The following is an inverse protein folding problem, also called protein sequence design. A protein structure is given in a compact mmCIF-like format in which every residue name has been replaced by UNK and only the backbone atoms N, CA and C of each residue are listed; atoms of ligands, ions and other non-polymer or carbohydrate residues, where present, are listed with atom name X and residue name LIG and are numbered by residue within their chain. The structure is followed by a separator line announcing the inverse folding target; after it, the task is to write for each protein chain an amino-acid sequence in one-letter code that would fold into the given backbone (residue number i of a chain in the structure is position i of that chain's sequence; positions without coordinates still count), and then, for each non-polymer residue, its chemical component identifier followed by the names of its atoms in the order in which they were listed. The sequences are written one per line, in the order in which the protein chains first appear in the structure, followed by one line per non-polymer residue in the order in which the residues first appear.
data_IF_925263561281
#
_entry.id   IF_925263561281
#
_cell.length_a   1.000
_cell.length_b   1.000
_cell.length_c   1.000
_cell.angle_alpha   90.00
_cell.angle_beta   90.00
_cell.angle_gamma   90.00
#
_symmetry.space_group_name_H-M   'P 1'
#
loop_
_entity.id
_entity.type
_entity.pdbx_description
1 polymer ?
#
# COMPACT_ATOMS: atom_id res chain seq x y z
N UNK A 1 -53.81 6.23 9.86
CA UNK A 1 -52.97 6.94 8.81
C UNK A 1 -51.86 7.22 9.75
N UNK A 2 -51.29 5.99 10.89
CA UNK A 2 -49.79 6.41 11.17
C UNK A 2 -48.99 5.82 11.23
N UNK A 3 -49.15 4.38 10.69
CA UNK A 3 -47.64 3.35 10.47
C UNK A 3 -46.79 3.19 9.32
N UNK A 4 -47.60 4.62 8.04
CA UNK A 4 -46.81 4.36 7.09
C UNK A 4 -45.84 5.19 7.07
N UNK A 5 -45.94 6.15 7.76
CA UNK A 5 -44.62 7.76 8.20
C UNK A 5 -43.66 7.08 9.01
N UNK A 6 -43.60 5.70 9.09
CA UNK A 6 -42.43 5.50 10.74
C UNK A 6 -41.53 4.37 9.44
N UNK A 7 -42.06 3.72 8.48
CA UNK A 7 -40.87 3.45 7.59
C UNK A 7 -40.73 4.69 6.63
N UNK A 8 -40.90 5.03 6.28
CA UNK A 8 -40.26 6.37 4.97
C UNK A 8 -38.97 7.14 5.97
N UNK A 9 -39.18 7.28 7.53
CA UNK A 9 -38.06 7.97 7.75
C UNK A 9 -36.81 6.25 7.92
N UNK A 10 -37.03 5.45 7.82
CA UNK A 10 -35.99 4.46 8.48
C UNK A 10 -35.09 4.68 6.73
N UNK A 11 -35.42 4.66 5.83
CA UNK A 11 -34.44 5.00 4.41
C UNK A 11 -33.87 6.08 4.58
N UNK A 12 -34.63 7.37 5.41
CA UNK A 12 -33.48 8.18 4.81
C UNK A 12 -32.15 8.65 5.62
N UNK A 13 -31.63 7.89 6.59
CA UNK A 13 -30.47 7.89 6.91
C UNK A 13 -29.43 7.07 6.65
N UNK A 14 -29.36 6.95 5.47
CA UNK A 14 -28.58 6.59 4.58
C UNK A 14 -27.71 7.09 3.43
N UNK A 15 -26.63 7.95 5.01
CA UNK A 15 -25.07 8.66 4.71
C UNK A 15 -24.30 7.76 3.65
N UNK A 16 -24.71 8.08 2.91
CA UNK A 16 -22.86 7.28 2.17
C UNK A 16 -21.86 8.07 2.69
N UNK A 17 -21.35 7.20 3.24
CA UNK A 17 -19.74 8.09 3.85
C UNK A 17 -18.76 7.45 2.80
N UNK A 18 -18.66 8.89 2.02
CA UNK A 18 -17.61 9.00 1.10
C UNK A 18 -16.43 8.70 1.90
N UNK A 19 -15.92 7.82 2.47
CA UNK A 19 -14.49 7.66 2.66
C UNK A 19 -13.50 8.44 1.84
N UNK A 20 -13.70 9.95 1.90
CA UNK A 20 -12.17 10.44 1.11
C UNK A 20 -11.01 9.62 2.09
N UNK A 21 -10.28 8.94 1.23
CA UNK A 21 -9.03 8.18 1.59
C UNK A 21 -8.10 9.24 1.45
N UNK A 22 -7.51 10.10 2.58
CA UNK A 22 -6.68 10.88 2.12
C UNK A 22 -5.89 11.04 0.96
N UNK A 23 -5.45 10.99 -0.25
CA UNK A 23 -4.54 10.57 -1.12
C UNK A 23 -2.69 10.73 -0.04
N UNK A 24 -2.50 9.46 0.32
CA UNK A 24 -0.81 9.71 0.77
C UNK A 24 -0.22 9.40 -0.19
N UNK A 25 0.51 10.54 -1.00
CA UNK A 25 0.95 10.25 -2.49
C UNK A 25 2.81 10.03 -1.80
N UNK A 26 2.87 9.06 -1.07
CA UNK A 26 4.09 9.04 -0.77
C UNK A 26 4.69 7.48 -0.10
N UNK A 27 5.39 6.96 -0.05
CA UNK A 27 5.78 5.96 0.83
C UNK A 27 7.08 6.34 1.66
N UNK A 28 7.62 5.72 2.66
CA UNK A 28 9.02 6.44 3.17
C UNK A 28 9.24 4.65 4.14
N UNK A 29 10.56 4.61 3.66
CA UNK A 29 11.23 3.31 4.52
C UNK A 29 11.25 3.66 6.18
N UNK A 30 10.82 2.78 6.82
CA UNK A 30 11.15 2.84 8.26
C UNK A 30 12.06 1.88 8.81
N UNK A 31 13.09 1.84 9.27
CA UNK A 31 14.36 1.22 9.76
C UNK A 31 14.13 1.11 11.11
N UNK A 32 14.24 -0.41 11.12
CA UNK A 32 14.63 -0.72 12.62
C UNK A 32 15.92 -1.27 13.25
N UNK A 33 16.30 -0.28 13.78
CA UNK A 33 17.60 -0.33 14.40
C UNK A 33 17.69 -0.76 16.06
N UNK A 34 19.10 -1.29 16.95
CA UNK A 34 18.89 -0.91 18.15
C UNK A 34 20.42 -0.05 18.73
N UNK A 35 20.23 0.80 19.23
CA UNK A 35 21.81 1.51 19.92
C UNK A 35 22.04 0.63 20.82
N UNK A 36 23.03 1.12 20.62
CA UNK A 36 24.22 0.80 21.98
C UNK A 36 25.28 0.83 22.63
N UNK A 37 25.38 2.16 22.88
CA UNK A 37 26.52 3.18 23.86
C UNK A 37 27.39 3.01 22.39
N UNK A 38 27.28 3.85 21.88
CA UNK A 38 27.56 4.21 20.25
C UNK A 38 27.50 3.38 18.86
N UNK A 39 27.15 2.15 19.58
CA UNK A 39 27.64 1.13 18.21
C UNK A 39 25.77 0.85 17.97
N UNK A 40 25.61 1.10 16.48
CA UNK A 40 23.94 1.09 16.05
C UNK A 40 24.46 -0.70 15.47
N UNK A 41 23.06 -1.22 15.34
CA UNK A 41 23.10 -2.64 14.50
C UNK A 41 21.80 -2.62 14.01
N UNK A 42 21.44 -3.67 13.36
CA UNK A 42 19.93 -4.17 13.15
C UNK A 42 19.40 -4.53 14.40
N UNK A 43 17.96 -4.47 14.31
CA UNK A 43 16.98 -4.61 15.25
C UNK A 43 17.32 -5.92 15.49
N UNK A 44 17.37 -7.02 16.60
CA UNK A 44 17.34 -8.49 16.18
C UNK A 44 15.96 -8.97 16.17
N UNK A 45 15.12 -8.21 17.16
CA UNK A 45 13.44 -8.59 17.31
C UNK A 45 12.47 -8.41 15.92
N UNK A 46 13.15 -7.95 14.85
CA UNK A 46 12.02 -7.51 13.55
C UNK A 46 13.10 -8.97 12.97
N UNK A 47 12.38 -9.43 12.02
CA UNK A 47 12.17 -10.24 11.25
C UNK A 47 13.36 -9.64 10.10
N UNK A 48 12.64 -8.80 9.64
CA UNK A 48 12.73 -7.37 8.23
C UNK A 48 13.76 -6.51 8.79
N UNK A 49 14.77 -5.75 8.09
CA UNK A 49 15.50 -4.74 9.28
C UNK A 49 14.26 -3.24 8.67
N UNK A 50 13.54 -3.34 7.95
CA UNK A 50 12.75 -2.36 7.61
C UNK A 50 11.32 -2.75 7.21
N UNK A 51 10.45 -1.61 7.23
CA UNK A 51 9.23 -1.74 6.42
C UNK A 51 9.12 -0.63 5.65
N UNK A 52 7.95 -0.31 4.43
CA UNK A 52 7.73 1.03 3.22
C UNK A 52 6.38 1.08 4.12
N UNK A 53 6.00 2.20 4.49
CA UNK A 53 5.13 2.59 5.22
C UNK A 53 4.23 3.80 3.84
N UNK A 54 3.34 3.78 4.16
CA UNK A 54 2.57 4.95 3.51
C UNK A 54 2.14 6.44 3.74
N UNK A 55 3.10 7.39 3.02
CA UNK A 55 2.91 8.68 3.87
C UNK A 55 3.92 9.51 3.41
N UNK A 56 4.10 10.94 3.99
CA UNK A 56 5.47 11.67 3.61
C UNK A 56 6.18 11.27 4.34
N UNK A 57 7.19 11.63 3.40
CA UNK A 57 8.76 11.00 4.57
C UNK A 57 8.72 12.82 5.39
N UNK A 58 9.05 12.91 6.96
CA UNK A 58 9.54 13.85 7.60
C UNK A 58 10.75 13.42 8.09
N UNK A 59 11.60 14.48 7.71
CA UNK A 59 12.93 14.44 8.96
C UNK A 59 13.03 14.56 10.31
N UNK A 60 13.54 13.57 10.84
CA UNK A 60 13.28 14.09 12.75
C UNK A 60 14.08 14.98 12.54
N UNK A 61 14.02 15.35 13.99
CA UNK A 61 15.56 16.54 14.33
C UNK A 61 16.98 15.71 14.68
N UNK A 62 17.76 16.93 14.49
CA UNK A 62 19.43 16.18 14.77
C UNK A 62 19.44 17.31 16.09
N UNK A 63 20.29 17.08 17.15
CA UNK A 63 20.90 17.72 17.99
C UNK A 63 22.12 17.90 18.31
N UNK A 64 22.68 16.31 18.06
CA UNK A 64 23.95 16.31 17.66
C UNK A 64 24.96 17.16 16.77
N UNK A 65 26.67 17.19 17.43
CA UNK A 65 27.40 18.17 16.09
C UNK A 65 27.59 16.53 15.18
N UNK A 66 27.24 15.60 15.42
CA UNK A 66 28.23 14.55 15.11
C UNK A 66 26.92 13.31 14.62
N UNK A 67 26.08 13.77 13.65
CA UNK A 67 24.92 12.36 13.32
C UNK A 67 25.02 11.76 12.83
N UNK A 68 24.62 10.46 13.14
CA UNK A 68 24.28 8.89 11.78
C UNK A 68 23.95 9.71 10.43
N UNK A 69 24.28 9.22 9.55
CA UNK A 69 24.02 9.49 8.22
C UNK A 69 23.24 7.99 7.38
N UNK A 70 22.18 8.03 6.66
CA UNK A 70 21.54 7.36 5.72
C UNK A 70 21.81 8.20 4.16
N UNK A 71 22.39 6.88 3.67
CA UNK A 71 22.45 6.94 2.32
C UNK A 71 21.84 6.60 1.95
N UNK A 72 21.00 6.30 0.76
CA UNK A 72 20.22 5.50 -0.56
C UNK A 72 20.82 5.62 -1.75
N UNK A 73 20.94 4.09 -2.42
CA UNK A 73 21.95 4.20 -3.25
C UNK A 73 20.65 3.55 -4.71
N UNK A 74 20.97 3.87 -5.53
CA UNK A 74 19.93 3.61 -7.05
C UNK A 74 20.50 2.15 -6.93
N UNK A 75 19.61 1.15 -7.94
CA UNK A 75 20.05 -0.36 -8.71
C UNK A 75 21.10 0.66 -9.92
N UNK A 76 21.45 1.72 -10.53
CA UNK A 76 22.52 2.32 -11.08
C UNK A 76 23.50 2.31 -10.59
N UNK A 77 23.50 2.55 -8.70
CA UNK A 77 24.83 2.70 -7.88
C UNK A 77 25.04 4.21 -8.00
N UNK A 78 23.51 5.02 -8.46
CA UNK A 78 23.85 6.43 -7.89
C UNK A 78 23.35 6.56 -6.48
N UNK A 79 24.00 7.36 -5.63
CA UNK A 79 23.36 8.49 -4.43
C UNK A 79 22.15 8.71 -5.30
N UNK A 80 20.91 8.66 -4.35
CA UNK A 80 19.62 9.13 -4.44
C UNK A 80 19.32 10.20 -3.44
N UNK A 81 19.84 9.89 -2.15
CA UNK A 81 20.01 10.88 -1.07
C UNK A 81 20.70 10.28 0.11
N UNK A 82 20.71 11.78 1.15
CA UNK A 82 21.13 11.69 2.28
C UNK A 82 20.47 12.01 3.00
N UNK A 83 20.12 11.14 4.31
CA UNK A 83 19.49 11.90 5.43
C UNK A 83 20.11 11.42 6.71
N UNK A 84 20.23 12.83 7.62
CA UNK A 84 20.92 12.48 9.15
C UNK A 84 19.68 11.90 10.15
N UNK A 85 20.81 11.69 10.93
CA UNK A 85 19.56 11.24 12.25
C UNK A 85 20.15 11.22 13.64
N UNK A 86 19.59 11.33 14.54
CA UNK A 86 20.63 11.66 15.79
C UNK A 86 19.96 10.52 17.01
N UNK A 87 20.16 9.46 17.70
CA UNK A 87 19.75 8.30 18.58
C UNK A 87 19.45 8.96 19.53
N UNK A 88 20.06 10.23 19.85
CA UNK A 88 19.93 10.60 21.37
C UNK A 88 18.54 11.55 21.48
N UNK A 89 18.01 12.41 20.25
CA UNK A 89 16.64 12.50 19.77
C UNK A 89 15.59 11.62 20.14
N UNK A 90 15.37 10.54 20.30
CA UNK A 90 14.48 9.20 20.20
C UNK A 90 15.06 8.89 21.79
N UNK A 91 15.85 8.29 22.41
CA UNK A 91 16.58 7.72 23.57
C UNK A 91 16.42 8.46 24.26
N UNK A 92 15.87 9.82 24.72
CA UNK A 92 16.01 10.63 25.57
C UNK A 92 16.49 10.68 26.77
N UNK A 93 18.00 10.83 27.21
CA UNK A 93 18.33 10.23 28.43
C UNK A 93 19.00 8.58 28.68
N UNK A 94 19.02 7.92 27.45
CA UNK A 94 19.60 6.58 27.25
C UNK A 94 20.63 6.45 26.57
N UNK A 95 21.14 5.35 26.39
CA UNK A 95 22.71 5.07 25.97
C UNK A 95 22.30 4.24 25.08
N UNK A 96 21.26 3.35 25.44
CA UNK A 96 20.76 1.96 24.75
C UNK A 96 19.67 1.82 24.46
N UNK A 97 19.08 1.05 23.33
CA UNK A 97 17.85 1.37 23.16
C UNK A 97 17.42 0.87 21.76
N UNK A 98 15.75 0.41 21.43
CA UNK A 98 15.25 0.23 20.14
C UNK A 98 15.07 2.02 19.14
N UNK A 99 15.52 1.85 17.83
CA UNK A 99 15.92 2.99 17.55
C UNK A 99 14.63 2.52 16.60
N UNK A 100 14.19 4.13 15.46
CA UNK A 100 13.16 3.77 14.47
C UNK A 100 13.35 4.60 13.75
N UNK A 101 14.54 4.60 12.54
CA UNK A 101 14.98 6.07 11.84
C UNK A 101 14.27 6.00 10.26
N UNK A 102 13.75 6.80 10.26
CA UNK A 102 12.45 6.76 8.76
C UNK A 102 13.69 7.71 7.51
N UNK A 103 13.25 7.54 6.09
CA UNK A 103 14.11 8.11 5.04
C UNK A 103 12.92 7.88 3.78
N UNK A 104 12.81 8.97 3.17
CA UNK A 104 12.28 8.64 1.80
C UNK A 104 12.46 7.62 0.74
N UNK A 105 11.11 6.65 0.29
CA UNK A 105 11.23 5.91 -0.33
C UNK A 105 11.97 6.51 -1.99
N UNK A 106 12.19 5.73 -2.75
CA UNK A 106 12.48 5.68 -3.83
C UNK A 106 12.55 4.06 -4.44
N UNK A 107 11.65 4.22 -5.86
CA UNK A 107 11.21 2.44 -6.42
C UNK A 107 12.15 2.21 -7.21
N UNK A 108 13.63 3.20 -7.21
CA UNK A 108 14.92 2.36 -7.96
C UNK A 108 15.93 2.20 -6.58
N UNK A 109 15.93 1.85 -5.38
CA UNK A 109 16.70 2.06 -4.61
C UNK A 109 17.09 0.56 -4.90
N UNK A 110 18.64 0.21 -4.37
CA UNK A 110 18.92 -1.21 -4.24
C UNK A 110 19.74 -1.26 -3.08
N UNK A 111 20.67 -0.22 -2.17
CA UNK A 111 20.77 -0.41 -1.11
C UNK A 111 20.96 0.99 -0.50
N UNK A 112 20.53 0.59 1.51
CA UNK A 112 20.72 1.48 2.02
C UNK A 112 22.16 1.60 3.35
N UNK A 113 22.74 2.18 2.68
CA UNK A 113 23.86 2.59 3.56
C UNK A 113 23.81 3.48 4.72
N UNK A 114 24.28 3.09 6.01
CA UNK A 114 24.16 3.93 7.70
C UNK A 114 25.40 4.07 7.68
N UNK A 115 25.62 5.37 8.09
CA UNK A 115 26.93 5.41 8.14
C UNK A 115 27.74 6.08 10.03
N UNK A 116 28.58 6.10 10.81
CA UNK A 116 28.53 6.91 11.75
C UNK A 116 29.05 8.43 11.37
N UNK A 117 29.75 9.36 12.21
CA UNK A 117 29.74 10.75 11.69
C UNK A 117 30.91 10.90 11.17
N UNK A 118 32.00 9.49 11.41
CA UNK A 118 33.22 9.16 10.96
C UNK A 118 33.05 9.04 9.13
N UNK A 119 31.95 8.68 8.65
CA UNK A 119 32.14 8.12 7.21
C UNK A 119 31.97 6.84 6.81
N UNK A 120 32.41 5.71 8.13
CA UNK A 120 32.44 4.71 8.25
C UNK A 120 31.36 3.92 7.85
N UNK A 121 30.62 2.84 6.88
CA UNK A 121 29.75 2.11 6.98
C UNK A 121 29.54 1.43 8.27
N UNK A 122 28.73 1.29 8.47
CA UNK A 122 28.17 0.44 10.18
C UNK A 122 27.04 -0.79 9.41
N UNK A 123 26.52 -0.46 8.46
CA UNK A 123 25.19 -0.89 7.93
C UNK A 123 25.11 -1.12 6.59
N UNK A 124 24.54 -1.97 6.06
CA UNK A 124 24.46 -2.26 4.92
C UNK A 124 22.97 -2.91 4.74
N UNK A 125 22.07 -2.52 4.23
CA UNK A 125 20.22 -2.60 4.04
C UNK A 125 20.06 -2.99 2.67
N UNK A 126 20.36 -3.97 2.00
CA UNK A 126 19.79 -4.48 0.68
C UNK A 126 17.50 -4.25 0.65
N UNK A 127 17.24 -2.65 -0.21
CA UNK A 127 16.53 -2.53 0.05
C UNK A 127 15.67 -2.57 -1.57
N UNK A 128 16.08 -3.17 -2.59
CA UNK A 128 15.51 -3.99 -3.61
C UNK A 128 14.65 -4.60 -3.90
N UNK A 129 14.10 -5.89 -2.32
CA UNK A 129 13.28 -6.29 -2.85
C UNK A 129 11.64 -5.82 -2.39
N UNK A 130 11.77 -4.62 -2.39
CA UNK A 130 10.92 -3.36 -1.87
C UNK A 130 10.64 -2.38 -3.54
N UNK A 131 11.52 -2.36 -4.28
CA UNK A 131 11.90 -1.68 -5.54
C UNK A 131 11.28 -2.37 -6.77
N UNK A 132 10.55 -1.64 -7.77
CA UNK A 132 9.72 -2.09 -8.64
C UNK A 132 9.83 -1.08 -9.94
N UNK A 133 11.16 -0.03 -9.92
CA UNK A 133 11.83 0.03 -11.17
C UNK A 133 12.94 -0.56 -11.25
N UNK A 134 12.95 -1.40 -12.54
CA UNK A 134 14.44 -2.08 -12.51
C UNK A 134 15.52 -1.17 -13.46
N UNK A 135 15.38 -0.47 -13.93
CA UNK A 135 16.37 0.82 -14.74
C UNK A 135 16.80 0.26 -16.18
N UNK A 136 16.03 -0.95 -16.48
CA UNK A 136 16.17 -1.82 -17.67
C UNK A 136 15.59 -1.23 -19.40
N UNK A 137 14.99 0.02 -19.12
CA UNK A 137 14.37 0.24 -20.41
C UNK A 137 13.42 0.22 -20.90
N UNK A 138 12.66 -0.92 -19.82
CA UNK A 138 10.80 -1.58 -20.54
C UNK A 138 10.26 -0.54 -19.52
N UNK A 139 9.04 -0.56 -20.17
CA UNK A 139 7.95 0.46 -19.27
C UNK A 139 7.00 -0.94 -18.91
N UNK A 140 6.91 -1.57 -17.98
CA UNK A 140 6.32 -2.87 -17.14
C UNK A 140 5.19 -2.22 -16.93
N UNK A 141 3.95 -2.16 -17.64
CA UNK A 141 2.73 -1.39 -16.42
C UNK A 141 2.29 -2.59 -15.61
N UNK A 142 2.38 -3.98 -15.86
CA UNK A 142 1.75 -5.21 -15.25
C UNK A 142 2.35 -4.78 -13.74
N UNK A 143 3.66 -4.20 -13.58
CA UNK A 143 3.93 -4.21 -12.24
C UNK A 143 3.85 -2.76 -11.70
N UNK A 144 3.20 -1.75 -12.21
CA UNK A 144 2.47 -0.37 -11.76
C UNK A 144 3.40 0.67 -12.26
N UNK A 145 4.72 0.43 -13.03
CA UNK A 145 5.78 1.26 -13.81
C UNK A 145 4.80 1.94 -14.49
N UNK A 146 5.30 3.98 -14.54
CA UNK A 146 4.97 4.66 -15.35
C UNK A 146 5.51 5.99 -15.40
N UNK A 147 5.30 6.68 -16.52
CA UNK A 147 6.45 7.81 -16.56
C UNK A 147 6.61 8.44 -15.07
N UNK A 148 5.32 8.76 -13.77
CA UNK A 148 5.75 9.73 -12.89
C UNK A 148 6.31 8.97 -11.95
N UNK A 149 6.37 7.25 -11.75
CA UNK A 149 7.33 6.74 -10.72
C UNK A 149 8.78 5.92 -11.25
N UNK A 150 8.48 5.81 -12.32
CA UNK A 150 9.91 5.10 -13.31
C UNK A 150 10.22 5.89 -14.46
N UNK A 151 10.62 7.11 -14.74
CA UNK A 151 10.76 7.86 -16.01
C UNK A 151 11.94 7.24 -16.68
N UNK A 152 13.10 6.91 -15.98
CA UNK A 152 13.90 5.78 -16.42
C UNK A 152 13.64 4.59 -17.12
N UNK A 153 11.92 3.86 -17.19
CA UNK A 153 12.08 3.32 -17.68
C UNK A 153 11.02 3.54 -19.02
N UNK A 154 9.93 4.51 -18.23
CA UNK A 154 8.81 5.04 -18.85
C UNK A 154 8.96 6.20 -19.47
N UNK A 155 9.81 6.14 -20.72
CA UNK A 155 10.20 7.42 -21.30
C UNK A 155 8.78 7.51 -22.24
N UNK A 156 8.65 9.36 -22.27
CA UNK A 156 7.30 9.74 -22.68
C UNK A 156 7.02 9.11 -24.30
N UNK A 157 7.74 8.45 -24.90
CA UNK A 157 8.37 8.07 -26.13
C UNK A 157 7.41 6.75 -26.37
N UNK A 158 8.11 5.49 -25.13
CA UNK A 158 7.65 4.44 -25.24
C UNK A 158 6.21 4.44 -24.45
N UNK A 159 5.73 5.76 -24.79
CA UNK A 159 4.48 5.82 -24.70
C UNK A 159 3.31 5.85 -25.95
N UNK A 160 4.02 6.24 -27.04
CA UNK A 160 3.66 6.21 -28.43
C UNK A 160 4.34 4.81 -29.18
N UNK A 161 5.21 4.01 -28.43
CA UNK A 161 5.60 3.27 -29.13
C UNK A 161 4.68 1.66 -29.16
N UNK A 162 3.72 2.01 -28.66
CA UNK A 162 2.86 0.93 -29.08
C UNK A 162 2.03 0.83 -30.75
N UNK A 163 3.20 0.29 -31.38
CA UNK A 163 3.34 -0.34 -32.35
C UNK A 163 2.12 -1.42 -32.35
N UNK A 164 0.69 -1.34 -33.15
CA UNK A 164 0.16 -1.85 -33.43
C UNK A 164 0.34 -3.21 -33.95
N UNK A 165 0.74 -4.42 -32.69
CA UNK A 165 1.08 -5.68 -33.11
C UNK A 165 0.05 -5.99 -34.31
N UNK A 166 0.58 -6.91 -35.50
CA UNK A 166 0.01 -7.22 -36.39
C UNK A 166 -1.20 -8.21 -36.07
N UNK A 167 -2.37 -7.81 -36.19
CA UNK A 167 -3.98 -8.55 -35.79
C UNK A 167 -3.39 -9.83 -35.87
N UNK A 168 -3.73 -10.45 -34.92
CA UNK A 168 -3.57 -12.09 -34.34
C UNK A 168 -4.95 -12.15 -34.10
N UNK A 169 -5.69 -12.71 -35.20
CA UNK A 169 -6.88 -13.17 -35.74
C UNK A 169 -7.50 -13.37 -34.26
N UNK A 170 -8.64 -12.37 -34.05
CA UNK A 170 -9.70 -12.51 -32.56
C UNK A 170 -9.99 -14.49 -32.48
N UNK A 171 -9.07 -15.10 -31.54
CA UNK A 171 -9.67 -15.57 -30.60
C UNK A 171 -10.72 -15.51 -29.63
N UNK A 172 -11.72 -16.07 -29.65
CA UNK A 172 -13.09 -15.61 -29.13
C UNK A 172 -13.09 -16.10 -27.46
N UNK A 173 -12.56 -15.06 -26.88
CA UNK A 173 -11.95 -15.20 -25.47
C UNK A 173 -13.78 -15.82 -24.62
N UNK A 174 -14.45 -16.56 -24.92
CA UNK A 174 -15.35 -16.97 -23.60
C UNK A 174 -14.74 -16.45 -21.97
N UNK A 175 -15.20 -15.47 -21.89
CA UNK A 175 -15.17 -15.38 -20.04
C UNK A 175 -15.52 -13.67 -19.33
N UNK A 176 -16.68 -13.19 -20.00
CA UNK A 176 -16.99 -12.29 -18.97
C UNK A 176 -18.90 -12.40 -18.86
N UNK A 177 -18.93 -13.70 -18.22
CA UNK A 177 -19.98 -13.98 -17.51
C UNK A 177 -20.47 -13.96 -16.18
N UNK A 178 -19.04 -14.46 -15.45
CA UNK A 178 -19.31 -14.52 -14.12
C UNK A 178 -19.70 -13.01 -13.46
N UNK A 179 -19.60 -11.97 -13.87
CA UNK A 179 -20.30 -11.08 -13.12
C UNK A 179 -22.02 -10.83 -13.45
N UNK A 180 -22.65 -10.62 -14.49
CA UNK A 180 -23.70 -10.81 -14.16
C UNK A 180 -24.96 -12.05 -14.36
N UNK A 181 -24.15 -13.24 -13.65
CA UNK A 181 -24.83 -14.57 -13.62
C UNK A 181 -25.22 -14.56 -11.95
N UNK A 182 -23.74 -14.12 -11.47
CA UNK A 182 -23.75 -14.12 -10.27
C UNK A 182 -24.89 -12.96 -9.75
N UNK A 183 -25.33 -11.85 -10.05
CA UNK A 183 -26.25 -11.09 -9.97
C UNK A 183 -27.74 -11.46 -9.88
N UNK A 184 -27.89 -12.51 -10.94
CA UNK A 184 -29.03 -12.78 -11.82
C UNK A 184 -29.56 -14.01 -10.19
N UNK A 185 -28.39 -14.64 -10.25
CA UNK A 185 -28.27 -15.70 -9.03
C UNK A 185 -28.79 -15.41 -7.94
N UNK A 186 -28.21 -13.90 -7.04
CA UNK A 186 -28.68 -13.32 -5.92
C UNK A 186 -29.89 -12.61 -5.86
N UNK A 187 -30.37 -12.28 -6.85
CA UNK A 187 -31.87 -11.68 -7.16
C UNK A 187 -32.89 -12.98 -7.09
N UNK A 188 -32.67 -13.87 -7.88
CA UNK A 188 -33.24 -15.34 -7.75
C UNK A 188 -33.52 -16.04 -6.35
N UNK A 189 -32.32 -15.83 -5.53
CA UNK A 189 -32.01 -16.24 -4.00
C UNK A 189 -32.99 -15.66 -3.35
N UNK A 190 -32.65 -14.19 -3.77
CA UNK A 190 -33.57 -13.13 -2.44
C UNK A 190 -35.39 -13.31 -2.91
N UNK A 191 -35.59 -14.04 -4.04
CA UNK A 191 -36.77 -13.87 -3.96
C UNK A 191 -37.45 -15.45 -4.17
N UNK A 192 -37.22 -16.28 -3.97
CA UNK A 192 -37.19 -17.44 -3.08
C UNK A 192 -37.60 -17.74 -1.83
N UNK A 193 -36.69 -16.95 -1.22
CA UNK A 193 -36.49 -16.68 0.15
C UNK A 193 -37.84 -15.97 0.90
N UNK A 194 -38.16 -14.50 0.16
CA UNK A 194 -39.09 -13.90 0.15
C UNK A 194 -40.77 -14.76 -0.08
N UNK A 195 -40.76 -15.34 -1.42
CA UNK A 195 -41.80 -16.12 -1.70
C UNK A 195 -42.23 -17.76 -0.85
N UNK A 196 -40.81 -17.91 0.09
CA UNK A 196 -41.53 -18.91 0.64
C UNK A 196 -41.65 -18.19 1.87
N UNK A 197 -41.29 -17.22 2.98
CA UNK A 197 -41.56 -16.73 4.02
C UNK A 197 -43.20 -16.11 3.88
N UNK A 198 -44.03 -15.55 2.71
CA UNK A 198 -44.95 -14.94 2.43
C UNK A 198 -46.00 -16.44 2.03
N UNK A 199 -45.37 -17.69 1.13
CA UNK A 199 -46.19 -18.35 1.25
C UNK A 199 -46.14 -19.41 2.34
N UNK A 200 -45.74 -19.80 3.51
CA UNK A 200 -45.75 -20.13 4.60
C UNK A 200 -46.62 -19.57 5.91
N UNK A 201 -46.34 -18.22 5.69
CA UNK A 201 -47.53 -17.59 5.90
C UNK A 201 -49.10 -17.79 5.62
N UNK A 202 -49.30 -17.75 4.27
CA UNK A 202 -50.53 -17.59 3.64
C UNK A 202 -50.96 -19.06 4.39
N UNK A 203 -50.04 -19.94 4.01
CA UNK A 203 -50.53 -21.27 4.38
C UNK A 203 -51.08 -21.65 6.00
N UNK A 204 -50.29 -20.89 7.06
CA UNK A 204 -50.63 -21.06 7.87
C UNK A 204 -51.83 -20.43 8.31
N UNK A 205 -52.23 -19.20 7.49
CA UNK A 205 -53.62 -18.37 7.58
C UNK A 205 -54.84 -19.24 7.15
N UNK A 206 -54.41 -20.37 6.66
CA UNK A 206 -55.77 -20.82 5.64
C UNK A 206 -56.07 -22.38 7.27
N UNK A 207 -54.70 -22.80 7.41
CA UNK A 207 -55.15 -23.94 8.47
C UNK A 207 -55.68 -23.77 9.76
N UNK A 208 -55.67 -21.94 10.33
CA UNK A 208 -56.23 -21.60 11.37
C UNK A 208 -57.72 -21.06 11.21
N UNK A 209 -58.24 -21.44 9.77
CA UNK A 209 -59.44 -21.02 9.28
C UNK A 209 -60.84 -22.75 9.45
N UNK A 210 -59.53 -23.56 9.98
CA UNK A 210 -60.53 -25.49 9.58
C UNK A 210 -60.38 -25.92 10.64
N UNK A 211 -60.10 -25.11 11.88
CA UNK A 211 -60.68 -25.50 13.11
C UNK A 211 -61.26 -24.40 14.10
#
# INVERSE_FOLDING_TARGET
MKKIFLILLLFLSINFANGDVPSLTGYYYQFHLYYNNGVLVNDRDFKYSYDVIPGLYIQSGVQTAYPYVIEIISISGVKLTEVEFDPGVQLTGKTVGKLTVTAPYFANAKDVNIYDSQNKILISIPVSETSFCNDDKICDSDVGENYNNCPNDCTSSSLLAVTPSPSATAVPETDKTSSLLSAILYILGGLAIAGGYFGWRWYQKRNFNNT
#
